data_IF_030631957203
#
_entry.id   IF_030631957203
#
_cell.length_a   1.000
_cell.length_b   1.000
_cell.length_c   1.000
_cell.angle_alpha   90.00
_cell.angle_beta   90.00
_cell.angle_gamma   90.00
#
_symmetry.space_group_name_H-M   'P 1'
#
loop_
_entity.id
_entity.type
_entity.pdbx_description
1 polymer ?
#
# COMPACT_ATOMS: atom_id res chain seq x y z
N UNK A 1 24.71 7.24 -13.79
CA UNK A 1 23.52 5.95 -14.10
C UNK A 1 23.44 6.28 -15.75
N UNK A 2 23.05 4.48 -16.10
CA UNK A 2 22.77 3.77 -17.31
C UNK A 2 21.60 4.82 -18.60
N UNK A 3 22.77 5.61 -19.44
CA UNK A 3 21.65 6.30 -20.57
C UNK A 3 21.58 5.77 -21.69
N UNK A 4 20.46 5.26 -22.02
CA UNK A 4 20.12 4.15 -23.29
C UNK A 4 18.92 4.78 -24.38
N UNK A 5 19.43 4.82 -25.19
CA UNK A 5 18.12 5.05 -26.15
C UNK A 5 17.37 4.15 -25.97
N UNK A 6 16.09 4.34 -25.95
CA UNK A 6 14.97 3.62 -26.20
C UNK A 6 14.33 2.74 -27.09
N UNK A 7 14.74 1.54 -27.39
CA UNK A 7 14.26 0.86 -28.40
C UNK A 7 13.55 -0.92 -27.82
N UNK A 8 12.52 -1.57 -28.38
CA UNK A 8 11.69 -2.92 -28.24
C UNK A 8 13.18 -3.84 -27.52
N UNK A 9 14.05 -3.78 -27.69
CA UNK A 9 14.87 -4.67 -27.31
C UNK A 9 15.53 -4.44 -25.88
N UNK A 10 15.53 -3.12 -25.42
CA UNK A 10 15.94 -2.55 -23.90
C UNK A 10 14.82 -2.35 -23.41
N UNK A 11 13.48 -2.08 -23.80
CA UNK A 11 12.49 -1.91 -23.03
C UNK A 11 12.16 -3.42 -22.44
N UNK A 12 12.24 -4.24 -23.75
CA UNK A 12 11.87 -6.11 -22.65
C UNK A 12 12.94 -5.94 -21.57
N UNK A 13 14.31 -6.09 -21.86
CA UNK A 13 14.99 -6.06 -20.74
C UNK A 13 15.14 -5.45 -19.36
N UNK A 14 14.59 -4.09 -19.63
CA UNK A 14 14.53 -3.32 -18.92
C UNK A 14 12.93 -3.87 -17.90
N UNK A 15 11.90 -4.09 -18.56
CA UNK A 15 10.93 -4.91 -17.59
C UNK A 15 11.35 -6.57 -17.27
N UNK A 16 12.29 -6.75 -17.54
CA UNK A 16 12.62 -8.02 -16.94
C UNK A 16 13.84 -7.87 -16.15
N UNK A 17 14.34 -6.84 -15.59
CA UNK A 17 15.23 -6.35 -14.63
C UNK A 17 14.25 -6.47 -14.18
N UNK A 18 12.85 -5.03 -13.75
CA UNK A 18 12.37 -5.25 -13.07
C UNK A 18 11.59 -6.18 -12.40
N UNK A 19 11.49 -7.24 -13.16
CA UNK A 19 10.53 -8.34 -12.45
C UNK A 19 11.45 -9.14 -11.36
N UNK A 20 12.51 -9.14 -11.72
CA UNK A 20 13.64 -10.07 -11.23
C UNK A 20 13.46 -9.50 -9.06
N UNK A 21 12.75 -8.32 -9.23
CA UNK A 21 12.35 -7.48 -7.70
C UNK A 21 10.96 -7.85 -7.12
N UNK A 22 10.18 -9.03 -8.14
CA UNK A 22 9.16 -9.13 -7.78
C UNK A 22 9.21 -10.17 -6.35
N UNK A 23 8.56 -9.91 -5.69
CA UNK A 23 8.24 -10.99 -4.62
C UNK A 23 8.13 -11.96 -4.38
N UNK A 24 7.43 -12.36 -5.77
CA UNK A 24 6.83 -13.83 -6.07
C UNK A 24 7.78 -14.48 -6.66
N UNK A 25 8.97 -14.32 -6.80
CA UNK A 25 10.14 -15.00 -7.19
C UNK A 25 11.25 -15.35 -6.08
N UNK A 26 10.73 -14.93 -4.61
CA UNK A 26 11.40 -15.28 -3.61
C UNK A 26 11.04 -16.67 -2.82
N UNK A 27 11.32 -17.66 -3.64
CA UNK A 27 11.10 -19.27 -3.57
C UNK A 27 12.00 -19.66 -2.11
N UNK A 28 13.03 -19.19 -1.97
CA UNK A 28 14.21 -19.25 -0.94
C UNK A 28 13.47 -18.80 0.89
N UNK A 29 12.35 -17.87 0.71
CA UNK A 29 11.93 -17.54 1.74
C UNK A 29 10.72 -18.12 1.98
N UNK A 30 9.93 -18.82 1.13
CA UNK A 30 8.06 -18.74 1.28
C UNK A 30 8.07 -20.51 2.16
N UNK A 31 8.90 -21.26 2.31
CA UNK A 31 9.12 -22.28 3.17
C UNK A 31 9.38 -21.91 4.34
N UNK A 32 10.34 -20.94 4.77
CA UNK A 32 10.48 -20.46 6.12
C UNK A 32 8.97 -19.42 6.86
N UNK A 33 8.47 -19.18 5.39
CA UNK A 33 7.89 -17.93 6.08
C UNK A 33 6.31 -19.42 6.08
N UNK A 34 5.99 -20.30 5.60
CA UNK A 34 5.30 -20.98 5.81
C UNK A 34 5.33 -21.61 7.03
N UNK A 35 6.12 -21.94 7.66
CA UNK A 35 6.50 -22.37 8.96
C UNK A 35 6.18 -21.81 9.96
N UNK A 36 6.42 -20.31 10.24
CA UNK A 36 6.34 -19.25 10.67
C UNK A 36 4.50 -19.53 11.05
N UNK A 37 3.86 -19.14 10.19
CA UNK A 37 2.40 -19.21 9.93
C UNK A 37 1.65 -20.23 10.31
N UNK A 38 2.05 -21.54 10.15
CA UNK A 38 1.45 -22.82 10.39
C UNK A 38 1.44 -22.84 12.36
N UNK A 39 3.06 -22.48 12.04
CA UNK A 39 2.94 -22.81 13.85
C UNK A 39 2.43 -21.68 14.81
N UNK A 40 2.31 -20.43 14.40
CA UNK A 40 1.84 -19.36 15.27
C UNK A 40 0.30 -19.87 14.97
N UNK A 41 -0.19 -20.20 14.00
CA UNK A 41 -1.99 -20.65 14.03
C UNK A 41 -1.76 -22.05 14.57
N UNK A 42 -1.39 -22.90 14.90
CA UNK A 42 -1.64 -24.10 16.16
C UNK A 42 -0.78 -23.89 17.18
N UNK A 43 -0.22 -22.73 17.60
CA UNK A 43 0.82 -22.54 18.99
C UNK A 43 0.31 -21.26 19.55
N UNK A 44 -0.36 -20.54 18.85
CA UNK A 44 -1.15 -19.12 19.33
C UNK A 44 0.22 -18.47 20.20
N UNK A 45 -0.05 -17.33 20.84
CA UNK A 45 0.93 -16.65 21.64
C UNK A 45 2.31 -17.52 21.86
N UNK A 46 2.60 -17.87 22.45
CA UNK A 46 3.74 -19.36 22.56
C UNK A 46 4.89 -19.20 21.28
N UNK A 47 3.57 -19.27 19.96
CA UNK A 47 5.06 -19.15 18.91
C UNK A 47 5.55 -17.83 18.58
N UNK A 48 4.55 -16.97 18.78
CA UNK A 48 4.54 -15.25 18.85
C UNK A 48 5.76 -14.67 19.57
N UNK A 49 5.56 -15.42 20.78
CA UNK A 49 6.75 -14.68 21.90
C UNK A 49 8.16 -15.35 21.62
N UNK A 50 8.08 -16.64 21.48
CA UNK A 50 9.40 -17.34 20.74
C UNK A 50 10.11 -16.54 19.42
N UNK A 51 9.35 -16.47 18.44
CA UNK A 51 9.56 -15.56 17.42
C UNK A 51 10.24 -14.47 17.50
N UNK A 52 9.33 -13.78 18.59
CA UNK A 52 9.79 -11.91 18.85
C UNK A 52 10.82 -12.46 19.42
N UNK A 53 11.03 -13.08 20.52
CA UNK A 53 12.89 -13.00 21.02
C UNK A 53 13.37 -13.77 20.69
N UNK A 54 13.62 -15.01 19.31
CA UNK A 54 14.24 -14.91 18.04
C UNK A 54 15.35 -14.01 17.39
N UNK A 55 14.05 -13.03 17.19
CA UNK A 55 14.30 -12.34 16.00
C UNK A 55 14.30 -10.83 16.14
N UNK A 56 13.54 -10.71 17.39
CA UNK A 56 13.40 -8.76 18.12
C UNK A 56 14.31 -8.83 19.28
N UNK A 57 14.61 -9.89 19.35
CA UNK A 57 15.83 -10.20 20.90
C UNK A 57 15.46 -9.59 22.31
N UNK A 58 13.62 -9.43 22.10
CA UNK A 58 12.80 -8.84 23.00
C UNK A 58 12.70 -9.55 23.91
N UNK A 59 12.06 -9.51 25.52
CA UNK A 59 11.58 -10.23 26.45
C UNK A 59 9.74 -10.21 26.29
N UNK A 60 8.91 -10.69 25.10
CA UNK A 60 7.25 -10.18 25.20
C UNK A 60 6.71 -11.74 25.72
N UNK A 61 5.86 -11.54 26.38
CA UNK A 61 5.07 -12.22 26.99
C UNK A 61 3.31 -11.86 27.22
N UNK A 62 2.34 -12.69 27.49
CA UNK A 62 1.14 -11.83 27.58
C UNK A 62 0.84 -10.90 28.08
N UNK A 63 1.87 -10.57 29.39
CA UNK A 63 1.59 -9.35 30.30
C UNK A 63 1.90 -8.21 29.72
N UNK A 64 3.00 -8.14 28.84
CA UNK A 64 3.55 -6.77 27.98
C UNK A 64 3.68 -6.48 26.91
N UNK A 65 2.99 -7.71 26.02
CA UNK A 65 2.53 -7.35 24.51
C UNK A 65 2.23 -6.52 23.80
N UNK A 66 0.70 -6.21 24.54
CA UNK A 66 -0.08 -5.09 24.75
C UNK A 66 0.60 -4.00 25.31
N UNK A 67 0.55 -2.81 24.10
CA UNK A 67 1.06 -1.64 24.86
C UNK A 67 0.11 -0.68 25.66
N UNK A 68 0.32 -0.44 26.45
CA UNK A 68 -0.64 0.34 28.06
C UNK A 68 -0.51 2.06 27.50
N UNK A 69 -1.99 2.28 28.36
CA UNK A 69 -1.34 4.01 28.46
C UNK A 69 -0.61 4.89 28.92
N UNK A 70 0.00 3.85 29.95
CA UNK A 70 0.80 4.49 30.87
C UNK A 70 2.48 4.33 29.70
N UNK A 71 2.42 3.70 28.85
CA UNK A 71 3.93 3.84 27.65
C UNK A 71 3.18 4.64 26.49
N UNK A 72 2.28 4.89 26.04
CA UNK A 72 1.51 6.07 25.30
C UNK A 72 1.70 7.35 25.59
N UNK A 73 1.48 7.53 27.28
CA UNK A 73 2.03 8.92 27.73
C UNK A 73 3.63 9.28 27.98
N UNK A 74 4.00 7.67 28.52
CA UNK A 74 5.79 8.48 28.59
C UNK A 74 6.19 8.43 27.16
N UNK A 75 5.98 7.88 26.18
CA UNK A 75 6.39 8.30 24.85
C UNK A 75 5.77 9.26 23.88
N UNK A 76 4.57 9.98 24.34
CA UNK A 76 4.07 11.53 23.93
C UNK A 76 4.86 12.45 24.86
N UNK A 77 5.48 11.89 25.87
CA UNK A 77 6.46 13.02 26.52
C UNK A 77 7.73 13.18 25.97
N UNK A 78 8.23 12.24 25.48
CA UNK A 78 9.62 12.25 24.82
C UNK A 78 9.84 12.96 23.43
N UNK A 79 8.74 12.78 22.74
CA UNK A 79 8.44 13.62 21.41
C UNK A 79 8.63 15.03 21.31
N UNK A 80 9.74 15.35 20.50
CA UNK A 80 9.75 16.55 20.28
C UNK A 80 8.43 17.63 20.16
N UNK A 81 8.23 18.33 20.45
CA UNK A 81 7.25 19.62 20.09
C UNK A 81 6.94 19.70 18.73
N UNK A 82 8.06 20.13 18.51
CA UNK A 82 7.22 20.72 17.15
C UNK A 82 7.54 19.64 16.29
N UNK A 83 8.19 18.46 16.04
CA UNK A 83 7.38 17.32 15.42
C UNK A 83 5.92 16.88 15.73
N UNK A 84 5.58 17.14 16.61
CA UNK A 84 4.35 16.63 17.24
C UNK A 84 3.15 17.39 16.43
N UNK A 85 3.60 18.89 16.14
CA UNK A 85 2.84 19.68 15.70
C UNK A 85 3.09 19.28 14.03
N UNK A 86 4.50 18.94 13.42
CA UNK A 86 4.60 18.39 12.34
C UNK A 86 3.36 17.30 11.91
N UNK A 87 3.61 16.41 13.07
CA UNK A 87 2.57 15.30 12.60
C UNK A 87 1.06 15.47 12.97
N UNK A 88 1.14 15.91 13.18
CA UNK A 88 -0.90 17.10 13.59
C UNK A 88 -1.06 17.32 11.65
N UNK A 89 -0.61 18.08 11.62
CA UNK A 89 -1.08 18.85 10.26
C UNK A 89 -0.55 18.27 9.15
N UNK A 90 0.29 16.71 8.97
CA UNK A 90 0.18 15.72 8.07
C UNK A 90 -0.94 15.40 8.39
N UNK A 91 -1.45 14.46 9.70
CA UNK A 91 -2.90 14.04 9.40
C UNK A 91 -4.03 14.94 9.30
N UNK A 92 -4.16 15.81 9.46
CA UNK A 92 -5.00 17.07 9.00
C UNK A 92 -5.12 16.58 7.38
N UNK A 93 -4.08 16.90 6.54
CA UNK A 93 -4.35 16.67 5.31
C UNK A 93 -4.08 15.28 4.85
N UNK A 94 -3.77 14.11 5.41
CA UNK A 94 -4.24 12.61 5.21
C UNK A 94 -5.75 12.62 5.06
N UNK A 95 -6.47 12.71 6.23
CA UNK A 95 -7.84 12.82 6.50
C UNK A 95 -8.35 13.55 5.67
N UNK A 96 -8.31 15.44 5.76
CA UNK A 96 -9.45 15.89 4.46
C UNK A 96 -9.38 15.92 3.27
N UNK A 97 -7.96 14.91 2.72
CA UNK A 97 -8.02 14.34 1.26
C UNK A 97 -8.73 12.63 1.23
N UNK A 98 -8.82 12.12 2.32
CA UNK A 98 -9.66 10.38 2.32
C UNK A 98 -10.85 10.77 2.92
N UNK A 99 -11.52 11.95 3.33
CA UNK A 99 -12.64 12.12 3.72
C UNK A 99 -13.51 12.29 2.42
N UNK A 100 -12.75 12.76 1.34
CA UNK A 100 -13.54 13.23 -0.36
C UNK A 100 -13.62 11.70 -0.40
N UNK A 101 -12.92 10.62 -0.30
CA UNK A 101 -13.08 9.02 -1.00
C UNK A 101 -14.57 8.24 -0.03
N UNK A 102 -14.79 9.25 0.81
CA UNK A 102 -16.28 8.36 1.46
C UNK A 102 -17.44 8.31 0.79
N UNK A 103 -17.76 7.02 0.60
CA UNK A 103 -19.03 6.38 -0.36
C UNK A 103 -20.24 6.12 0.65
N UNK A 104 -21.32 6.37 0.31
CA UNK A 104 -23.05 6.48 0.47
C UNK A 104 -23.44 4.98 0.16
N UNK A 105 -24.61 4.77 0.99
CA UNK A 105 -25.28 3.18 0.17
C UNK A 105 -26.30 3.97 -0.14
N UNK A 106 -26.92 3.82 -1.27
CA UNK A 106 -27.72 3.96 -2.16
C UNK A 106 -28.67 2.92 -2.94
N UNK A 107 -30.12 3.43 -2.82
CA UNK A 107 -30.98 2.68 -3.64
C UNK A 107 -31.45 3.23 -4.71
N UNK A 108 -32.25 2.50 -5.79
CA UNK A 108 -33.16 2.70 -7.06
C UNK A 108 -33.98 2.10 -6.85
N UNK A 109 -35.29 2.92 -6.83
CA UNK A 109 -36.74 2.54 -6.65
C UNK A 109 -37.73 2.56 -8.44
N UNK A 110 -38.29 1.65 -8.78
CA UNK A 110 -38.62 1.71 -9.95
C UNK A 110 -40.56 1.48 -9.58
N UNK A 111 -41.19 2.11 -10.77
CA UNK A 111 -42.30 2.30 -10.76
C UNK A 111 -43.34 1.00 -10.20
N UNK A 112 -42.60 -0.07 -10.69
CA UNK A 112 -43.18 -1.41 -10.14
C UNK A 112 -43.01 -1.91 -8.86
N UNK A 113 -42.21 -0.84 -7.93
CA UNK A 113 -42.27 -1.47 -6.52
C UNK A 113 -41.44 -2.11 -6.15
N UNK A 114 -39.86 -2.43 -7.87
CA UNK A 114 -38.52 -2.50 -7.05
C UNK A 114 -38.02 -2.26 -6.53
N UNK A 115 -36.96 -1.95 -5.43
CA UNK A 115 -35.68 -1.32 -5.35
C UNK A 115 -34.70 -2.20 -4.87
N UNK A 116 -33.71 -1.69 -5.70
CA UNK A 116 -32.22 -2.08 -6.04
C UNK A 116 -31.17 -1.26 -5.21
N UNK A 117 -30.29 -1.73 -4.97
CA UNK A 117 -29.14 -0.93 -3.98
C UNK A 117 -28.01 -1.66 -3.57
N UNK A 118 -27.18 -0.91 -3.41
CA UNK A 118 -25.52 -1.17 -2.55
C UNK A 118 -25.84 -0.54 -1.03
N UNK A 119 -25.76 -1.28 0.11
CA UNK A 119 -25.06 -1.38 1.35
C UNK A 119 -24.29 -1.36 1.73
N UNK A 120 -23.07 0.10 1.64
CA UNK A 120 -21.53 0.19 1.94
C UNK A 120 -21.23 0.36 3.12
N UNK A 121 -20.69 -0.50 3.63
CA UNK A 121 -20.16 -0.94 5.33
C UNK A 121 -18.77 -0.98 5.56
N UNK A 122 -18.66 -0.39 6.88
CA UNK A 122 -17.03 -0.27 7.29
C UNK A 122 -16.76 -1.78 7.77
N UNK A 123 -15.50 -2.54 7.51
CA UNK A 123 -14.84 -3.46 8.25
C UNK A 123 -15.09 -3.38 9.38
N UNK A 124 -15.32 -4.43 10.18
CA UNK A 124 -15.22 -4.26 11.30
C UNK A 124 -13.42 -4.22 12.22
N UNK A 125 -13.00 -4.71 11.98
CA UNK A 125 -11.73 -4.40 12.47
C UNK A 125 -10.61 -4.25 11.16
N UNK A 126 -9.54 -3.47 11.34
CA UNK A 126 -7.75 -3.33 10.31
C UNK A 126 -7.18 -3.64 11.28
N UNK A 127 -6.22 -4.43 10.49
CA UNK A 127 -5.00 -4.60 11.03
C UNK A 127 -3.76 -3.96 10.40
N UNK A 128 -2.79 -3.07 11.11
CA UNK A 128 -2.13 -2.21 11.07
C UNK A 128 -0.84 -2.48 11.12
N UNK A 129 0.25 -3.33 9.86
CA UNK A 129 1.37 -3.49 10.47
C UNK A 129 2.39 -1.98 9.87
N UNK A 130 3.29 -1.72 10.87
CA UNK A 130 4.39 -0.74 10.87
C UNK A 130 5.56 -1.79 11.14
N UNK A 131 6.46 -1.52 10.16
CA UNK A 131 8.07 -1.77 10.26
C UNK A 131 8.80 -1.37 11.68
N UNK A 132 9.71 -2.08 11.95
CA UNK A 132 10.10 -1.26 13.33
C UNK A 132 12.27 -1.13 12.57
N UNK A 133 12.59 -1.38 13.72
CA UNK A 133 14.41 -1.41 13.52
C UNK A 133 14.88 0.32 13.83
N UNK A 134 15.63 0.43 12.98
CA UNK A 134 16.70 1.19 12.76
C UNK A 134 15.94 3.18 12.98
N UNK A 135 14.83 2.65 11.99
CA UNK A 135 14.12 4.14 11.77
C UNK A 135 12.51 3.77 12.34
N UNK A 136 12.39 5.28 12.69
CA UNK A 136 10.79 5.54 12.83
C UNK A 136 9.94 5.21 11.94
N UNK A 137 8.52 5.23 11.68
CA UNK A 137 7.91 5.19 10.61
C UNK A 137 6.74 5.99 11.10
N UNK A 138 6.60 7.61 11.31
CA UNK A 138 5.29 7.71 11.92
C UNK A 138 4.23 8.15 10.66
N UNK A 139 5.03 8.32 9.78
CA UNK A 139 4.41 8.46 7.98
C UNK A 139 3.68 7.80 7.99
N UNK A 140 4.14 6.12 7.93
CA UNK A 140 3.30 4.75 7.60
C UNK A 140 2.44 4.82 8.64
N UNK A 141 2.55 4.51 9.64
CA UNK A 141 1.51 4.63 10.69
C UNK A 141 0.22 5.75 10.28
N UNK A 142 0.38 7.15 10.28
CA UNK A 142 -0.89 7.72 9.26
C UNK A 142 -1.42 7.09 8.63
N UNK A 143 -0.53 7.26 7.39
CA UNK A 143 -1.33 6.71 5.71
C UNK A 143 -2.23 5.34 6.36
N UNK A 144 -1.48 4.38 7.25
CA UNK A 144 -2.36 3.36 6.81
C UNK A 144 -3.73 3.58 8.04
N UNK A 145 -3.63 4.00 9.66
CA UNK A 145 -4.71 4.44 10.34
C UNK A 145 -5.76 5.01 9.84
N UNK A 146 -5.60 6.63 9.09
CA UNK A 146 -6.29 7.52 8.95
C UNK A 146 -7.01 7.20 8.23
N UNK A 147 -7.18 6.39 6.86
CA UNK A 147 -8.36 5.64 5.75
C UNK A 147 -8.74 4.97 6.56
N UNK A 148 -8.82 4.28 7.65
CA UNK A 148 -9.62 2.85 8.23
C UNK A 148 -10.06 4.03 9.22
N UNK A 149 -10.02 5.04 9.68
CA UNK A 149 -10.51 5.51 10.72
C UNK A 149 -11.55 6.40 9.95
N UNK A 150 -11.11 7.18 8.66
CA UNK A 150 -12.04 7.85 8.22
C UNK A 150 -13.56 6.78 7.49
N UNK A 151 -13.15 5.59 7.07
CA UNK A 151 -13.98 4.53 6.35
C UNK A 151 -14.81 4.53 7.68
N UNK A 152 -14.49 4.42 8.73
CA UNK A 152 -15.61 4.26 10.41
C UNK A 152 -15.05 2.82 10.39
N UNK A 153 -14.21 2.00 10.24
CA UNK A 153 -13.65 1.26 11.21
C UNK A 153 -13.23 1.57 12.99
N UNK A 154 -13.95 0.51 13.65
CA UNK A 154 -14.54 0.52 14.80
C UNK A 154 -13.27 -0.14 15.92
N UNK A 155 -12.49 -0.71 15.67
CA UNK A 155 -11.21 -1.60 15.77
C UNK A 155 -9.87 -1.37 14.93
N UNK A 156 -8.99 -0.73 15.25
CA UNK A 156 -7.83 -0.48 14.22
C UNK A 156 -6.66 -1.56 15.10
N UNK A 157 -6.25 -2.08 14.62
CA UNK A 157 -4.64 -2.82 15.99
C UNK A 157 -3.76 -2.92 15.08
N UNK A 158 -3.14 -2.05 15.70
CA UNK A 158 -1.29 -1.83 15.23
C UNK A 158 -0.39 -3.16 16.01
N UNK A 159 0.62 -3.38 14.36
CA UNK A 159 1.83 -4.35 15.33
C UNK A 159 2.77 -3.54 14.52
N UNK A 160 4.05 -3.66 15.56
CA UNK A 160 5.10 -3.07 15.10
C UNK A 160 6.06 -3.89 16.14
N UNK A 161 7.03 -4.47 15.57
CA UNK A 161 8.54 -5.00 16.18
C UNK A 161 8.56 -4.00 17.40
N UNK A 162 9.14 -4.64 18.69
CA UNK A 162 9.69 -3.89 19.86
C UNK A 162 11.06 -3.30 20.05
N UNK A 163 11.62 -2.83 20.41
CA UNK A 163 13.03 -2.44 20.81
C UNK A 163 13.76 -3.95 21.48
N UNK A 164 14.74 -3.94 21.66
CA UNK A 164 15.36 -4.67 22.63
C UNK A 164 15.20 -4.62 23.99
N UNK A 165 14.79 -3.84 24.56
CA UNK A 165 14.23 -3.19 25.86
C UNK A 165 12.74 -3.57 25.95
N UNK A 166 12.21 -4.00 24.95
CA UNK A 166 10.26 -4.43 25.41
C UNK A 166 9.86 -3.13 24.69
N UNK A 167 10.26 -2.07 24.30
CA UNK A 167 9.58 -0.60 23.98
C UNK A 167 8.91 -0.75 22.89
N UNK A 168 8.31 -0.18 22.02
CA UNK A 168 7.74 0.75 21.00
C UNK A 168 8.71 1.80 20.92
N UNK A 169 8.96 2.43 19.88
CA UNK A 169 9.89 3.82 18.95
C UNK A 169 8.64 4.85 19.75
N UNK A 170 9.31 5.87 20.59
CA UNK A 170 8.19 6.84 21.10
C UNK A 170 7.32 7.62 19.93
N UNK A 171 8.14 7.59 18.45
CA UNK A 171 7.78 8.72 17.65
C UNK A 171 6.30 7.87 17.11
N UNK A 172 6.34 6.65 16.75
CA UNK A 172 5.63 5.29 16.40
C UNK A 172 4.53 5.59 17.29
N UNK A 173 4.81 5.40 18.38
CA UNK A 173 3.91 4.84 19.49
C UNK A 173 2.80 6.25 19.24
N UNK A 174 3.33 7.28 19.60
CA UNK A 174 2.53 8.48 19.67
C UNK A 174 2.03 8.82 18.05
N UNK A 175 2.43 8.82 17.03
CA UNK A 175 1.21 8.59 15.85
C UNK A 175 0.28 7.70 15.83
N UNK A 176 0.82 6.54 16.35
CA UNK A 176 -0.52 5.49 16.77
C UNK A 176 -1.08 6.15 17.27
N UNK A 177 -1.45 6.65 18.38
CA UNK A 177 -2.50 6.98 19.39
C UNK A 177 -3.04 8.33 19.05
N UNK A 178 -1.98 9.35 18.13
CA UNK A 178 -2.78 10.06 17.62
C UNK A 178 -3.55 9.93 16.56
N UNK A 179 -3.30 9.15 15.20
CA UNK A 179 -4.13 8.38 14.43
C UNK A 179 -5.50 7.89 14.63
N UNK A 180 -5.54 7.47 16.05
CA UNK A 180 -6.33 6.29 16.57
C UNK A 180 -6.78 5.00 16.58
N UNK A 181 -5.28 4.24 16.41
CA UNK A 181 -5.04 2.80 16.69
C UNK A 181 -6.02 2.31 17.97
N UNK A 182 -6.81 1.53 18.16
CA UNK A 182 -7.97 1.34 19.29
C UNK A 182 -6.58 0.34 20.17
N UNK A 183 -5.58 -0.37 19.49
CA UNK A 183 -4.68 -1.29 20.34
C UNK A 183 -3.20 -1.54 19.24
N UNK A 184 -2.38 -1.99 20.42
CA UNK A 184 -0.64 -1.63 19.72
C UNK A 184 -0.54 -2.67 20.37
N UNK A 185 0.11 -3.59 20.01
CA UNK A 185 0.88 -4.82 19.65
C UNK A 185 2.43 -4.56 19.46
N UNK A 186 3.19 -5.16 20.43
CA UNK A 186 4.39 -5.86 20.37
C UNK A 186 5.38 -6.73 19.60
N UNK A 187 5.12 -6.88 18.38
CA UNK A 187 5.11 -7.93 17.97
C UNK A 187 5.74 -7.86 16.03
N UNK A 188 6.53 -8.15 15.82
CA UNK A 188 7.26 -7.79 14.12
C UNK A 188 6.78 -9.23 13.17
N UNK A 189 7.80 -9.10 11.59
CA UNK A 189 7.59 -10.29 11.05
C UNK A 189 6.44 -11.22 10.72
N UNK A 190 6.28 -12.00 10.29
CA UNK A 190 5.86 -12.78 9.90
C UNK A 190 4.77 -13.30 10.72
N UNK A 191 5.75 -13.57 11.79
CA UNK A 191 4.74 -13.68 13.22
C UNK A 191 3.62 -12.62 13.87
N UNK A 192 4.04 -11.58 13.37
CA UNK A 192 2.74 -11.09 13.58
C UNK A 192 1.72 -11.02 12.48
N UNK A 193 1.54 -11.35 11.18
CA UNK A 193 1.07 -10.96 10.34
C UNK A 193 0.04 -12.40 10.61
N UNK A 194 0.69 -13.58 11.14
CA UNK A 194 -0.12 -14.63 10.99
C UNK A 194 -0.84 -14.81 12.28
N UNK A 195 -0.68 -13.80 13.42
CA UNK A 195 -1.38 -13.37 14.72
C UNK A 195 -2.66 -12.76 14.41
N UNK A 196 -2.20 -11.44 13.23
CA UNK A 196 -3.66 -10.73 12.88
C UNK A 196 -4.82 -11.87 12.18
N UNK A 197 -4.08 -12.60 11.67
CA UNK A 197 -4.71 -13.49 10.25
C UNK A 197 -5.81 -14.70 11.34
N UNK A 198 -5.27 -15.10 12.46
CA UNK A 198 -5.71 -16.14 12.73
C UNK A 198 -6.24 -15.70 14.08
N UNK A 199 -5.65 -15.04 14.90
CA UNK A 199 -5.82 -14.76 16.24
C UNK A 199 -5.01 -15.62 16.96
N UNK A 200 -4.76 -15.26 18.37
CA UNK A 200 -3.81 -15.99 19.38
C UNK A 200 -4.99 -15.41 20.60
N UNK A 201 -4.10 -15.75 21.88
CA UNK A 201 -4.88 -15.56 22.91
C UNK A 201 -5.09 -14.40 23.30
N UNK A 202 -3.28 -13.09 22.77
CA UNK A 202 -3.22 -12.16 22.93
C UNK A 202 -3.93 -11.12 22.29
N UNK A 203 -3.70 -11.48 20.64
CA UNK A 203 -3.98 -10.67 19.32
C UNK A 203 -4.90 -11.68 19.14
N UNK A 204 -6.30 -10.69 18.79
CA UNK A 204 -7.52 -11.00 17.88
C UNK A 204 -7.52 -10.76 16.64
N UNK A 205 -8.04 -11.54 15.80
CA UNK A 205 -8.04 -11.67 14.78
C UNK A 205 -8.80 -10.47 14.22
N UNK A 206 -8.37 -10.32 12.97
CA UNK A 206 -8.56 -9.45 12.04
C UNK A 206 -9.56 -9.33 10.68
N UNK A 207 -10.01 -8.29 10.24
CA UNK A 207 -10.47 -8.97 8.89
C UNK A 207 -9.66 -8.44 7.60
N UNK A 208 -9.40 -7.39 7.49
CA UNK A 208 -8.19 -6.92 6.75
C UNK A 208 -6.50 -6.71 7.46
N UNK A 209 -5.77 -6.90 6.96
CA UNK A 209 -4.24 -6.44 7.32
C UNK A 209 -3.35 -5.60 6.40
N UNK A 210 -2.93 -4.37 6.53
CA UNK A 210 -2.63 -3.52 5.86
C UNK A 210 -1.48 -2.96 6.25
N UNK A 211 -0.19 -2.19 5.52
CA UNK A 211 1.04 -1.77 5.87
C UNK A 211 2.00 -2.29 5.31
N UNK A 212 3.13 -1.71 4.78
CA UNK A 212 4.38 -1.86 4.58
C UNK A 212 5.41 -2.69 5.04
N UNK A 213 5.92 -3.85 4.93
CA UNK A 213 7.16 -4.63 5.59
C UNK A 213 8.21 -5.40 4.54
N UNK A 214 8.80 -5.85 5.34
CA UNK A 214 10.25 -6.76 4.46
C UNK A 214 9.96 -7.91 3.76
N UNK A 215 10.32 -8.48 3.22
CA UNK A 215 10.20 -9.69 2.24
C UNK A 215 9.29 -10.86 3.14
N UNK A 216 9.84 -11.05 4.07
CA UNK A 216 8.86 -11.90 5.27
C UNK A 216 7.50 -12.00 5.69
N UNK A 217 7.31 -10.63 5.31
CA UNK A 217 6.00 -9.10 5.96
C UNK A 217 5.26 -10.00 4.27
N UNK A 218 5.94 -9.40 3.42
CA UNK A 218 5.25 -9.85 2.20
C UNK A 218 4.53 -10.97 1.97
N UNK A 219 5.71 -11.99 1.78
CA UNK A 219 5.23 -13.14 2.23
C UNK A 219 4.05 -13.58 2.67
N UNK A 220 4.36 -13.56 4.34
CA UNK A 220 3.66 -13.71 4.86
C UNK A 220 1.72 -12.94 4.78
N UNK A 221 1.78 -11.89 4.08
CA UNK A 221 -0.11 -11.17 3.86
C UNK A 221 -0.06 -12.92 2.49
N UNK A 222 0.90 -12.81 1.99
CA UNK A 222 0.35 -13.68 0.59
C UNK A 222 -0.69 -15.02 1.11
N UNK A 223 0.62 -15.67 1.84
CA UNK A 223 0.18 -16.82 2.38
C UNK A 223 -1.16 -16.97 3.46
N UNK A 224 -1.72 -15.85 3.75
CA UNK A 224 -2.99 -15.85 4.17
C UNK A 224 -3.81 -15.29 4.15
N UNK A 225 -3.41 -14.91 2.87
CA UNK A 225 -4.91 -14.19 1.84
C UNK A 225 -5.76 -15.09 1.65
N UNK A 226 -6.73 -14.91 1.62
CA UNK A 226 -8.31 -15.81 1.73
C UNK A 226 -8.71 -16.10 2.95
N UNK A 227 -7.78 -16.11 4.67
CA UNK A 227 -8.38 -16.20 5.59
C UNK A 227 -8.57 -15.04 5.81
N UNK A 228 -7.68 -14.00 5.96
CA UNK A 228 -8.14 -12.28 5.94
C UNK A 228 -7.57 -11.64 4.79
N UNK A 229 -8.60 -10.75 4.78
CA UNK A 229 -7.96 -9.36 3.20
C UNK A 229 -6.65 -9.17 3.56
N UNK A 230 -5.54 -8.37 2.51
CA UNK A 230 -4.93 -8.00 2.58
C UNK A 230 -4.80 -6.00 1.68
N UNK A 231 -3.90 -5.38 1.74
CA UNK A 231 -3.79 -4.41 0.31
C UNK A 231 -3.08 -4.73 -0.62
N UNK A 232 -2.08 -5.06 -0.65
CA UNK A 232 -1.15 -5.44 -1.60
C UNK A 232 0.25 -6.36 -1.08
N UNK A 233 0.41 -7.23 -2.06
CA UNK A 233 1.99 -7.64 -1.55
C UNK A 233 3.03 -6.52 -2.61
N UNK A 234 3.80 -5.48 -1.49
CA UNK A 234 4.09 -4.67 -1.90
C UNK A 234 5.84 -5.04 -2.14
N UNK A 235 6.68 -4.75 -3.33
CA UNK A 235 7.92 -5.15 -3.52
C UNK A 235 8.77 -3.82 -2.91
N UNK A 236 10.07 -3.67 -4.14
CA UNK A 236 11.18 -2.26 -3.57
C UNK A 236 10.39 -0.96 -3.65
N UNK A 237 11.06 0.33 -3.37
CA UNK A 237 10.37 1.55 -4.04
C UNK A 237 10.82 2.03 -5.58
N UNK A 238 9.58 2.54 -5.95
CA UNK A 238 10.34 2.93 -7.51
C UNK A 238 9.83 4.53 -7.88
N UNK A 239 10.69 4.87 -8.17
CA UNK A 239 10.04 6.20 -9.04
C UNK A 239 10.76 6.12 -10.27
N UNK A 240 9.55 6.89 -10.85
CA UNK A 240 9.94 7.28 -12.40
C UNK A 240 9.39 8.56 -12.62
N UNK A 241 10.19 9.35 -13.57
CA UNK A 241 9.93 10.61 -13.73
C UNK A 241 10.19 10.80 -15.74
N UNK A 242 9.39 11.59 -15.68
CA UNK A 242 9.11 11.71 -17.26
C UNK A 242 9.55 13.36 -17.33
N UNK A 243 10.46 13.79 -18.10
CA UNK A 243 10.72 15.24 -17.95
C UNK A 243 10.96 15.44 -19.68
N UNK A 244 10.57 16.77 -19.67
CA UNK A 244 11.48 17.27 -21.49
C UNK A 244 12.61 18.17 -20.93
N UNK A 245 12.64 19.16 -21.88
CA UNK A 245 14.13 19.92 -22.16
C UNK A 245 14.22 21.37 -21.21
N UNK A 246 12.57 21.47 -20.51
CA UNK A 246 12.26 22.39 -19.59
C UNK A 246 13.18 21.77 -18.54
N UNK A 247 13.08 20.92 -17.55
CA UNK A 247 13.26 20.42 -16.41
C UNK A 247 14.18 20.71 -15.87
N UNK A 248 14.60 21.10 -14.87
CA UNK A 248 15.89 21.60 -13.85
C UNK A 248 16.54 20.24 -13.56
N UNK A 249 17.82 19.59 -14.00
CA UNK A 249 18.21 18.53 -13.57
C UNK A 249 18.87 18.15 -12.56
N UNK A 250 18.80 18.95 -12.04
CA UNK A 250 19.28 19.20 -10.44
C UNK A 250 17.90 18.54 -9.40
N UNK A 251 16.78 18.87 -9.73
CA UNK A 251 15.69 18.61 -8.97
C UNK A 251 15.36 17.15 -9.29
N UNK A 252 15.54 16.81 -10.85
CA UNK A 252 14.75 15.54 -10.96
C UNK A 252 15.88 14.08 -10.69
N UNK A 253 17.21 14.97 -10.33
CA UNK A 253 18.56 14.13 -9.82
C UNK A 253 18.09 13.89 -8.18
N UNK A 254 18.01 14.52 -7.94
CA UNK A 254 17.30 14.35 -6.08
C UNK A 254 16.16 13.79 -5.61
N UNK A 255 14.75 13.46 -6.79
CA UNK A 255 13.63 13.06 -7.25
C UNK A 255 13.48 11.84 -6.98
N UNK A 256 14.43 11.38 -8.27
CA UNK A 256 15.46 10.20 -8.76
C UNK A 256 16.31 9.59 -7.12
N UNK A 257 16.90 10.04 -6.26
CA UNK A 257 17.90 9.83 -5.63
C UNK A 257 16.98 9.20 -3.84
N UNK A 258 15.70 10.30 -3.97
CA UNK A 258 15.13 10.14 -2.76
C UNK A 258 14.30 8.67 -2.79
N UNK A 259 14.05 7.76 -3.58
CA UNK A 259 13.71 6.16 -3.61
C UNK A 259 14.81 5.54 -3.77
N UNK A 260 15.96 5.59 -3.92
CA UNK A 260 17.25 4.82 -4.16
C UNK A 260 18.01 4.92 -2.42
N UNK A 261 17.81 5.73 -1.92
CA UNK A 261 18.09 5.36 -0.60
C UNK A 261 17.57 4.54 0.31
N UNK A 262 16.15 4.39 -0.09
CA UNK A 262 15.26 3.15 1.25
C UNK A 262 15.97 1.79 0.64
N UNK A 263 16.08 1.27 -0.27
CA UNK A 263 16.62 -0.20 -0.64
C UNK A 263 17.62 -0.28 -1.67
N UNK A 264 18.78 -1.14 -1.59
CA UNK A 264 19.47 -1.82 -2.70
C UNK A 264 18.60 -2.03 -3.88
N UNK A 265 17.33 -2.76 -3.70
CA UNK A 265 16.48 -3.57 -4.78
C UNK A 265 15.43 -2.25 -5.46
N UNK A 266 15.58 -1.10 -4.97
CA UNK A 266 14.99 0.63 -5.22
C UNK A 266 15.27 0.55 -6.62
N UNK A 267 14.37 1.84 -6.95
CA UNK A 267 14.52 1.62 -8.97
C UNK A 267 14.42 3.21 -8.99
N UNK A 268 15.37 3.53 -9.95
CA UNK A 268 14.92 4.86 -10.20
C UNK A 268 15.24 5.08 -11.73
N UNK A 269 14.20 5.66 -12.56
CA UNK A 269 14.28 5.89 -13.57
C UNK A 269 13.58 6.96 -14.17
N UNK A 270 14.37 7.67 -15.36
CA UNK A 270 14.25 8.57 -15.89
C UNK A 270 13.86 8.44 -16.99
N UNK A 271 12.99 8.70 -17.81
CA UNK A 271 12.14 8.86 -19.19
C UNK A 271 12.16 10.20 -19.97
N UNK A 272 13.40 10.61 -20.49
CA UNK A 272 13.44 12.18 -21.76
C UNK A 272 13.32 12.09 -22.81
N UNK A 273 12.78 13.26 -23.30
CA UNK A 273 13.20 13.17 -25.14
C UNK A 273 14.24 14.66 -25.15
N UNK A 274 15.25 14.57 -24.28
CA UNK A 274 16.38 15.20 -24.50
C UNK A 274 17.88 14.58 -23.62
N UNK A 275 18.10 14.60 -24.60
CA UNK A 275 19.63 13.96 -24.39
C UNK A 275 20.57 14.69 -23.79
N UNK A 276 20.75 15.87 -23.49
CA UNK A 276 20.93 16.83 -23.09
C UNK A 276 20.88 17.18 -21.62
N UNK A 277 19.60 17.20 -21.18
CA UNK A 277 18.68 16.85 -19.44
C UNK A 277 19.04 15.58 -19.01
N UNK A 278 19.40 14.66 -20.07
CA UNK A 278 20.23 13.10 -19.61
C UNK A 278 21.51 12.89 -18.48
N UNK A 279 22.15 14.02 -19.85
CA UNK A 279 23.91 13.74 -19.24
C UNK A 279 23.63 15.26 -17.55
N UNK A 280 23.12 15.62 -18.20
CA UNK A 280 22.86 16.77 -16.90
C UNK A 280 22.72 16.16 -15.46
N UNK A 281 21.23 15.57 -15.62
CA UNK A 281 20.81 14.71 -14.40
C UNK A 281 21.89 13.56 -14.03
N UNK A 282 22.44 13.06 -14.94
CA UNK A 282 23.44 11.80 -14.46
C UNK A 282 24.83 12.40 -14.06
N UNK A 283 25.01 13.82 -14.32
CA UNK A 283 26.07 14.24 -13.56
C UNK A 283 25.90 14.78 -12.07
N UNK A 284 24.38 15.40 -12.09
CA UNK A 284 24.02 16.15 -10.86
C UNK A 284 23.94 14.80 -9.70
N UNK A 285 23.70 13.69 -10.16
CA UNK A 285 23.37 12.32 -9.53
C UNK A 285 24.95 12.01 -8.85
N UNK A 286 25.69 11.99 -9.83
CA UNK A 286 27.35 12.07 -9.39
C UNK A 286 27.75 12.77 -7.85
N UNK A 287 27.32 14.12 -8.02
CA UNK A 287 27.80 15.24 -7.49
C UNK A 287 26.72 14.77 -6.15
N UNK A 288 25.63 14.39 -6.19
CA UNK A 288 25.29 13.95 -4.67
C UNK A 288 25.40 12.64 -4.26
N UNK A 289 25.31 11.76 -5.25
CA UNK A 289 26.46 11.07 -4.57
C UNK A 289 27.99 10.56 -3.47
N UNK A 290 28.43 12.15 -3.63
CA UNK A 290 29.64 12.47 -2.90
C UNK A 290 29.29 13.11 -1.32
N UNK A 291 28.08 13.73 -0.91
CA UNK A 291 27.78 14.35 -0.02
C UNK A 291 26.38 13.10 0.76
N UNK A 292 25.74 12.73 -0.07
CA UNK A 292 24.79 12.08 0.63
C UNK A 292 24.77 10.81 1.80
N UNK A 293 24.57 10.65 2.89
CA UNK A 293 24.96 10.07 4.07
C UNK A 293 24.52 8.38 3.42
N UNK A 294 23.85 7.84 3.18
CA UNK A 294 23.16 6.37 2.22
C UNK A 294 23.60 6.09 0.92
N UNK A 295 25.04 6.83 0.43
CA UNK A 295 25.79 6.94 -0.70
C UNK A 295 25.90 5.52 -1.11
N UNK A 296 26.27 4.61 -0.27
CA UNK A 296 26.33 2.97 -0.60
C UNK A 296 25.25 2.73 -0.84
N UNK A 297 23.87 2.65 -0.51
CA UNK A 297 22.40 1.78 -1.30
C UNK A 297 22.30 2.09 -2.19
N UNK A 298 22.15 3.84 -2.40
CA UNK A 298 22.03 4.60 -3.07
C UNK A 298 22.59 4.06 -4.64
N UNK A 299 24.13 3.71 -4.37
CA UNK A 299 25.01 3.36 -5.51
C UNK A 299 24.87 1.79 -5.84
N UNK A 300 24.07 1.42 -4.81
CA UNK A 300 23.72 -0.46 -5.42
C UNK A 300 22.75 -0.18 -6.30
N UNK A 301 21.45 0.72 -5.94
CA UNK A 301 20.55 0.49 -6.02
C UNK A 301 20.74 0.92 -7.83
N UNK A 302 21.25 2.38 -8.48
CA UNK A 302 21.35 2.71 -9.13
C UNK A 302 21.71 1.59 -10.30
N UNK A 303 23.46 0.90 -9.73
CA UNK A 303 23.86 -0.22 -10.21
C UNK A 303 22.88 -1.33 -10.98
N UNK A 304 21.93 -0.92 -10.01
CA UNK A 304 20.91 -2.41 -11.11
C UNK A 304 19.78 -1.79 -11.49
N UNK A 305 19.74 -1.20 -10.86
CA UNK A 305 17.95 -0.79 -11.53
C UNK A 305 17.75 0.74 -11.59
N UNK A 306 18.71 1.56 -12.04
CA UNK A 306 19.17 3.00 -12.58
C UNK A 306 19.23 3.39 -13.87
N UNK A 307 17.79 3.87 -14.36
CA UNK A 307 17.95 3.63 -15.84
C UNK A 307 17.76 5.54 -16.03
N UNK A 308 18.41 5.93 -17.48
CA UNK A 308 17.89 7.39 -18.06
C UNK A 308 17.79 7.21 -19.58
N UNK A 309 16.39 6.81 -19.58
CA UNK A 309 15.48 6.41 -21.16
C UNK A 309 15.84 7.45 -21.87
N UNK A 310 16.01 7.60 -23.13
CA UNK A 310 16.07 8.63 -24.11
C UNK A 310 15.16 8.24 -25.46
N UNK A 311 13.92 9.02 -25.34
CA UNK A 311 12.66 9.11 -26.50
C UNK A 311 12.91 9.62 -26.83
N UNK A 312 12.37 9.23 -28.87
CA UNK A 312 12.45 10.31 -29.46
C UNK A 312 10.98 11.70 -28.95
N UNK A 313 9.85 10.94 -28.66
CA UNK A 313 8.57 11.85 -28.77
C UNK A 313 8.21 11.77 -27.47
N UNK A 314 7.24 12.65 -26.66
CA UNK A 314 6.69 12.13 -25.26
C UNK A 314 5.44 11.31 -25.48
N UNK A 315 4.77 10.89 -26.38
CA UNK A 315 3.91 9.88 -26.51
C UNK A 315 4.52 8.65 -26.20
N UNK A 316 5.94 8.66 -26.27
CA UNK A 316 6.81 7.47 -26.28
C UNK A 316 7.33 7.42 -25.05
N UNK A 317 7.19 8.77 -24.23
CA UNK A 317 7.81 8.57 -22.99
C UNK A 317 6.44 8.29 -22.07
N UNK A 318 5.77 8.63 -22.61
CA UNK A 318 3.68 8.23 -22.02
C UNK A 318 3.55 6.89 -21.93
N UNK A 319 4.30 6.39 -23.18
CA UNK A 319 3.51 4.58 -23.40
C UNK A 319 4.52 4.13 -22.30
N UNK A 320 5.96 4.45 -22.23
CA UNK A 320 6.82 3.50 -21.65
C UNK A 320 6.52 3.67 -20.52
N UNK A 321 6.20 5.13 -19.75
CA UNK A 321 5.58 5.32 -18.29
C UNK A 321 4.55 3.93 -17.79
N UNK A 322 3.31 4.27 -18.97
CA UNK A 322 2.44 2.98 -18.77
C UNK A 322 2.70 1.57 -18.63
N UNK A 323 3.43 1.08 -19.87
CA UNK A 323 4.48 0.01 -19.62
C UNK A 323 4.66 -0.46 -17.96
N UNK A 324 6.01 0.65 -17.70
CA UNK A 324 6.50 0.23 -16.13
C UNK A 324 5.22 0.04 -15.27
N UNK A 325 4.19 1.11 -15.58
CA UNK A 325 3.39 1.47 -14.45
C UNK A 325 4.17 1.40 -13.03
N UNK A 326 4.48 2.73 -12.67
CA UNK A 326 5.75 2.85 -11.69
C UNK A 326 4.70 2.93 -10.09
N UNK A 327 5.56 3.06 -9.18
CA UNK A 327 4.91 3.53 -7.51
C UNK A 327 4.11 4.81 -7.87
N UNK A 328 6.14 5.80 -8.04
CA UNK A 328 5.79 6.96 -7.96
C UNK A 328 6.16 7.67 -9.26
N UNK A 329 5.26 8.22 -9.86
CA UNK A 329 5.80 8.98 -11.41
C UNK A 329 5.22 10.48 -11.20
N UNK A 330 6.13 11.25 -11.59
CA UNK A 330 6.64 12.47 -11.61
C UNK A 330 6.36 12.64 -13.28
N UNK A 331 5.92 13.78 -13.31
CA UNK A 331 5.96 14.81 -14.41
C UNK A 331 6.48 16.07 -14.61
N UNK A 332 7.82 16.30 -15.06
CA UNK A 332 8.24 17.41 -15.52
C UNK A 332 8.49 17.86 -16.22
N UNK A 333 7.52 18.48 -17.14
CA UNK A 333 7.44 19.13 -18.67
C UNK A 333 6.85 20.20 -18.51
N UNK A 334 7.14 20.90 -19.65
CA UNK A 334 6.51 22.23 -20.04
C UNK A 334 4.89 22.27 -19.83
N UNK A 335 4.49 21.17 -20.10
CA UNK A 335 3.04 20.81 -20.20
C UNK A 335 2.63 19.67 -19.23
N UNK A 336 2.61 19.77 -18.08
CA UNK A 336 2.60 18.40 -17.03
C UNK A 336 1.19 17.77 -17.10
N UNK A 337 -0.07 18.70 -17.08
CA UNK A 337 -1.05 18.61 -17.37
C UNK A 337 -1.90 18.04 -18.27
N UNK A 338 -1.23 17.99 -19.57
CA UNK A 338 -1.77 17.14 -20.50
C UNK A 338 -0.98 15.70 -20.92
N UNK A 339 0.08 15.84 -20.22
CA UNK A 339 0.84 14.47 -20.39
C UNK A 339 -0.02 13.80 -19.57
N UNK A 340 -0.36 14.20 -18.16
CA UNK A 340 -1.26 13.62 -16.96
C UNK A 340 -2.05 12.64 -17.78
N UNK A 341 -3.10 13.26 -18.69
CA UNK A 341 -4.44 13.36 -19.32
C UNK A 341 -3.61 11.53 -20.18
N UNK A 342 -2.74 11.32 -20.65
CA UNK A 342 -2.47 10.02 -20.91
C UNK A 342 -1.78 8.98 -20.17
N UNK A 343 -1.53 9.16 -19.05
CA UNK A 343 -1.46 8.68 -18.19
C UNK A 343 -2.21 7.78 -17.61
N UNK A 344 -1.91 6.62 -17.94
CA UNK A 344 -3.00 5.45 -17.19
C UNK A 344 -2.73 4.41 -15.68
N UNK A 345 -1.51 4.50 -15.79
CA UNK A 345 -0.81 3.18 -14.62
C UNK A 345 0.28 3.95 -14.10
N UNK A 346 0.03 4.48 -13.24
CA UNK A 346 0.75 5.24 -11.70
C UNK A 346 0.11 4.54 -10.62
N UNK A 347 1.06 3.86 -9.39
CA UNK A 347 0.58 4.38 -8.21
C UNK A 347 0.24 5.82 -8.09
N UNK A 348 0.91 6.62 -8.22
CA UNK A 348 1.14 8.24 -7.58
C UNK A 348 1.60 9.05 -8.54
N UNK A 349 0.97 10.46 -9.11
CA UNK A 349 1.19 10.78 -9.74
C UNK A 349 1.41 12.43 -9.35
N UNK A 350 2.72 12.70 -9.53
CA UNK A 350 3.12 13.93 -8.77
C UNK A 350 3.26 15.07 -10.32
N UNK A 351 2.79 16.40 -10.00
CA UNK A 351 3.07 17.08 -11.48
C UNK A 351 3.58 18.18 -11.45
N UNK A 352 4.66 18.69 -12.04
CA UNK A 352 5.37 19.51 -12.10
C UNK A 352 6.45 19.89 -10.96
N UNK A 353 7.67 20.75 -11.31
CA UNK A 353 8.88 20.57 -10.82
C UNK A 353 8.55 21.06 -8.90
N UNK A 354 7.88 21.41 -8.50
CA UNK A 354 7.46 21.89 -7.05
C UNK A 354 6.77 20.45 -6.26
N UNK A 355 6.21 19.45 -7.45
CA UNK A 355 6.03 18.18 -6.61
C UNK A 355 6.71 16.77 -6.28
N UNK A 356 7.77 17.09 -5.69
CA UNK A 356 8.96 15.93 -5.26
C UNK A 356 8.12 15.05 -4.42
N UNK A 357 8.33 13.60 -4.63
CA UNK A 357 7.85 12.43 -3.92
C UNK A 357 8.54 12.90 -2.84
N UNK A 358 8.87 13.19 -2.14
CA UNK A 358 9.07 13.10 -0.41
C UNK A 358 7.81 14.23 0.02
N UNK A 359 7.08 14.73 -0.70
CA UNK A 359 6.02 15.67 0.05
C UNK A 359 4.74 14.88 -0.41
N UNK A 360 4.45 13.71 -0.62
CA UNK A 360 3.69 12.89 -1.26
C UNK A 360 3.80 12.36 0.40
N UNK A 361 4.95 11.32 0.55
CA UNK A 361 5.15 10.65 1.73
C UNK A 361 4.85 11.42 2.92
N UNK A 362 5.13 12.39 3.02
CA UNK A 362 4.61 13.01 4.15
C UNK A 362 4.02 13.99 4.74
N UNK A 363 3.45 14.73 3.36
CA UNK A 363 2.74 15.82 3.78
C UNK A 363 1.19 15.97 2.76
N UNK A 364 1.64 16.03 1.64
CA UNK A 364 0.27 16.30 0.68
C UNK A 364 -1.04 15.85 1.29
N UNK A 365 -1.11 14.84 1.56
CA UNK A 365 -2.27 13.86 2.07
C UNK A 365 -2.78 12.72 1.57
N UNK A 366 -2.25 12.23 -0.15
CA UNK A 366 -2.71 11.05 -0.73
C UNK A 366 -1.74 10.25 0.10
N UNK A 367 -2.42 9.45 -0.31
CA UNK A 367 -1.41 7.75 0.43
C UNK A 367 -0.10 7.11 0.25
N UNK A 368 0.97 7.25 0.67
CA UNK A 368 2.14 6.79 0.12
C UNK A 368 2.31 5.21 0.05
N UNK A 369 1.01 4.34 0.48
CA UNK A 369 1.13 3.12 0.38
C UNK A 369 0.38 2.93 -0.91
N UNK A 370 1.62 2.79 -1.74
CA UNK A 370 1.18 2.70 -3.05
C UNK A 370 1.67 0.81 -3.62
N UNK A 371 0.93 0.64 -4.93
CA UNK A 371 1.05 -0.57 -5.65
C UNK A 371 2.89 -0.56 -6.36
N UNK A 372 3.93 -1.57 -6.43
CA UNK A 372 4.87 -1.32 -7.12
C UNK A 372 5.18 -2.77 -7.43
N UNK A 373 5.80 -2.72 -8.46
CA UNK A 373 6.21 -4.51 -9.22
C UNK A 373 5.16 -3.97 -10.88
N UNK A 374 5.00 -2.41 -11.35
CA UNK A 374 3.88 -2.97 -12.35
C UNK A 374 2.65 -3.33 -12.05
N UNK A 375 1.84 -3.32 -10.69
CA UNK A 375 0.91 -4.03 -10.05
C UNK A 375 0.03 -2.66 -10.11
N UNK A 376 0.62 -1.05 -10.47
CA UNK A 376 -0.64 -0.03 -10.72
C UNK A 376 -1.22 0.14 -12.41
N UNK A 377 -1.09 -1.19 -12.73
CA UNK A 377 -2.00 -1.64 -13.86
C UNK A 377 -3.21 -2.37 -13.32
N UNK A 378 -3.61 -2.06 -12.13
CA UNK A 378 -4.76 -3.48 -11.94
C UNK A 378 -4.73 -3.01 -10.64
N UNK A 379 -4.06 -2.37 -9.19
CA UNK A 379 -4.10 -2.08 -7.69
C UNK A 379 -3.96 -0.70 -8.12
N UNK A 380 -4.60 0.10 -6.82
CA UNK A 380 -4.64 1.24 -6.41
C UNK A 380 -4.21 1.77 -5.21
N UNK A 381 -3.67 2.96 -4.90
CA UNK A 381 -3.28 3.38 -3.41
C UNK A 381 -4.24 3.45 -2.16
N UNK A 382 -3.43 2.85 -0.97
CA UNK A 382 -4.12 2.30 -0.09
C UNK A 382 -5.48 3.52 0.37
N UNK A 383 -6.95 3.24 0.40
CA UNK A 383 -7.96 4.14 0.82
C UNK A 383 -8.79 3.86 1.29
N UNK A 384 -10.16 4.33 1.81
CA UNK A 384 -10.95 4.66 1.91
C UNK A 384 -12.05 3.59 1.66
N UNK A 385 -11.51 3.01 0.55
CA UNK A 385 -12.43 1.65 -0.26
C UNK A 385 -11.59 0.28 0.00
N UNK A 386 -10.38 0.21 0.57
CA UNK A 386 -9.80 -0.99 1.49
C UNK A 386 -10.66 -1.46 2.84
N UNK A 387 -11.03 0.22 2.84
CA UNK A 387 -11.69 -0.78 4.89
C UNK A 387 -13.22 -1.03 4.59
N UNK A 388 -14.05 -0.49 3.77
CA UNK A 388 -15.15 -1.31 3.63
C UNK A 388 -15.78 -2.21 2.55
N UNK A 389 -16.48 -2.68 2.78
CA UNK A 389 -16.96 -3.70 2.07
C UNK A 389 -18.90 -3.07 1.26
N UNK A 390 -18.98 -3.84 0.19
CA UNK A 390 -20.49 -3.89 -0.52
C UNK A 390 -21.36 -4.88 -0.48
N UNK A 391 -22.46 -4.76 -0.31
CA UNK A 391 -23.67 -6.11 -0.05
C UNK A 391 -24.77 -5.35 -1.40
N UNK A 392 -25.46 -6.25 -1.99
CA UNK A 392 -26.51 -6.07 -3.01
C UNK A 392 -27.42 -5.88 -2.31
N UNK A 393 -28.29 -5.00 -2.56
CA UNK A 393 -29.95 -4.96 -1.78
C UNK A 393 -31.15 -5.37 -2.92
N UNK A 394 -31.69 -6.53 -3.04
CA UNK A 394 -32.76 -6.62 -3.61
C UNK A 394 -34.02 -6.77 -2.71
N UNK A 395 -34.78 -6.00 -3.59
CA UNK A 395 -35.98 -6.03 -3.35
C UNK A 395 -37.55 -5.90 -4.37
N UNK A 396 -38.40 -7.17 -4.35
CA UNK A 396 -39.26 -7.17 -5.79
C UNK A 396 -40.92 -6.90 -4.59
N UNK A 397 -41.71 -6.83 -5.27
CA UNK A 397 -42.64 -6.25 -4.91
C UNK A 397 -43.34 -7.74 -5.25
N UNK A 398 -44.56 -8.04 -5.05
CA UNK A 398 -45.17 -9.44 -5.53
C UNK A 398 -45.54 -9.40 -6.79
N UNK A 399 -45.98 -8.11 -7.12
CA UNK A 399 -46.68 -7.87 -8.20
C UNK A 399 -45.66 -7.97 -9.69
N UNK A 400 -44.33 -7.28 -8.79
CA UNK A 400 -43.07 -6.98 -9.81
C UNK A 400 -42.49 -8.48 -10.23
N UNK A 401 -42.06 -9.48 -9.06
CA UNK A 401 -42.28 -10.41 -9.18
C UNK A 401 -42.66 -11.84 -9.80
N UNK A 402 -44.01 -11.44 -9.79
CA UNK A 402 -45.31 -11.99 -10.64
C UNK A 402 -44.95 -11.80 -12.52
N UNK A 403 -44.04 -10.80 -12.50
CA UNK A 403 -44.17 -10.31 -14.17
C UNK A 403 -42.75 -11.19 -14.83
N UNK A 404 -41.59 -11.69 -14.05
CA UNK A 404 -40.35 -11.87 -13.78
C UNK A 404 -40.45 -13.48 -13.72
N UNK A 405 -41.48 -13.92 -12.65
CA UNK A 405 -40.99 -15.75 -12.40
C UNK A 405 -40.68 -16.71 -13.63
N UNK A 406 -41.80 -16.45 -14.21
CA UNK A 406 -41.70 -17.35 -15.76
C UNK A 406 -40.46 -17.66 -16.11
N UNK A 407 -39.60 -16.23 -16.58
CA UNK A 407 -38.54 -15.99 -17.01
C UNK A 407 -37.03 -16.26 -16.15
N UNK A 408 -37.17 -16.42 -14.67
CA UNK A 408 -36.33 -17.01 -13.92
C UNK A 408 -36.60 -18.62 -13.84
N UNK A 409 -37.57 -18.87 -13.63
CA UNK A 409 -37.73 -20.95 -13.86
C UNK A 409 -37.13 -21.05 -15.06
N UNK A 410 -37.51 -20.66 -16.20
CA UNK A 410 -37.43 -20.92 -17.53
C UNK A 410 -35.54 -20.53 -17.29
N UNK A 411 -34.78 -20.03 -16.94
CA UNK A 411 -33.37 -19.69 -16.81
C UNK A 411 -32.80 -20.72 -15.99
N UNK A 412 -33.85 -20.87 -14.75
CA UNK A 412 -32.85 -22.05 -13.99
C UNK A 412 -33.20 -23.46 -14.51
N UNK A 413 -33.93 -23.72 -14.99
CA UNK A 413 -34.67 -24.91 -15.69
C UNK A 413 -33.00 -25.55 -16.83
N UNK A 414 -32.88 -24.28 -17.61
CA UNK A 414 -31.75 -24.67 -18.78
C UNK A 414 -30.60 -24.84 -18.56
N UNK A 415 -30.55 -24.49 -16.96
CA UNK A 415 -29.06 -24.52 -16.12
C UNK A 415 -29.61 -26.01 -15.48
N UNK A 416 -30.35 -26.60 -15.44
CA UNK A 416 -30.74 -27.95 -14.45
C UNK A 416 -31.23 -27.39 -13.30
N UNK A 417 -31.34 -25.99 -12.55
CA UNK A 417 -31.69 -25.68 -11.32
C UNK A 417 -32.60 -25.74 -10.82
N UNK A 418 -33.62 -27.34 -10.48
CA UNK A 418 -34.60 -27.31 -10.44
C UNK A 418 -35.50 -26.67 -9.07
N UNK A 419 -34.54 -26.44 -8.02
CA UNK A 419 -34.86 -25.92 -6.49
C UNK A 419 -34.78 -24.49 -7.03
N UNK A 420 -33.94 -24.28 -7.86
CA UNK A 420 -33.81 -22.60 -8.09
C UNK A 420 -35.50 -22.02 -9.05
N UNK A 421 -35.86 -22.72 -9.52
CA UNK A 421 -37.33 -22.60 -10.54
C UNK A 421 -38.04 -22.68 -9.15
N UNK A 422 -38.07 -23.81 -8.52
CA UNK A 422 -38.76 -23.96 -7.52
C UNK A 422 -39.32 -22.99 -7.02
N UNK A 423 -38.00 -22.65 -6.28
CA UNK A 423 -38.29 -21.64 -5.14
C UNK A 423 -38.90 -20.25 -5.54
N UNK A 424 -38.86 -19.91 -7.14
CA UNK A 424 -40.01 -19.06 -7.40
C UNK A 424 -41.32 -19.33 -7.71
N UNK A 425 -41.34 -20.43 -7.93
CA UNK A 425 -42.69 -20.94 -8.75
C UNK A 425 -43.69 -21.30 -7.69
N UNK A 426 -43.47 -22.03 -6.74
CA UNK A 426 -44.26 -21.86 -4.79
C UNK A 426 -45.01 -20.48 -4.37
N UNK A 427 -44.12 -19.06 -4.90
CA UNK A 427 -44.54 -18.07 -4.71
C UNK A 427 -45.85 -17.49 -5.25
N UNK A 428 -46.24 -18.31 -5.95
CA UNK A 428 -47.92 -18.29 -6.84
C UNK A 428 -48.42 -19.26 -7.02
N UNK A 429 -47.99 -20.47 -6.16
CA UNK A 429 -49.63 -21.51 -5.83
C UNK A 429 -49.92 -20.96 -5.19
#
# INVERSE_FOLDING_TARGET
MRIVKLDEASMKNILADMLKRDPNNYDAYTETVQEIVDKVKVEGDRAVFDYTRKFDKAQINAENIRVTEAEIKEAMEEVDPHLLEVMKKSMENIRRYHEKQRRNSWFDSQPDGTILGQKITALESAGVYVPGGKAAYPSSVLMNIIPAEVAGVKRIVMVTPPGQDGKVNPVTLTAAHLAGATEVYKVGGAQAIAALAFGTESIPRVSKIVGPGNIFVALAKKAVYGHVSIDSIAGPSEILVVADETANPRYVAADLLSQTEHDELASAILVTTSMELAEKVSKEVDGFLQVLSRSGIIKKSLDNYGYILVVDTMDEAVETANNIAPEHLELVTANPFEVMTKIRNAGAIFIGEYSSEPLGDYFAGPNHILPTNGTAKFFSPLGVDDFIKKSSIIYYSREALKKAHRDIEDFAEAEHLTAHANSVRVRFE
#
